data_IF_470657328396
#
_entry.id   IF_470657328396
#
_cell.length_a   1.000
_cell.length_b   1.000
_cell.length_c   1.000
_cell.angle_alpha   90.00
_cell.angle_beta   90.00
_cell.angle_gamma   90.00
#
_symmetry.space_group_name_H-M   'P 1'
#
loop_
_entity.id
_entity.type
_entity.pdbx_description
1 polymer ?
#
# COMPACT_ATOMS: atom_id res chain seq x y z
N UNK A 1 32.51 -15.21 -9.80
CA UNK A 1 30.63 -15.61 -10.36
C UNK A 1 29.94 -15.44 -9.65
N UNK A 2 30.41 -16.92 -8.57
CA UNK A 2 29.36 -17.00 -7.84
C UNK A 2 28.50 -15.89 -6.65
N UNK A 3 29.69 -15.10 -6.67
CA UNK A 3 29.49 -13.66 -5.87
C UNK A 3 28.29 -12.72 -6.38
N UNK A 4 28.36 -12.74 -7.75
CA UNK A 4 27.50 -11.97 -8.49
C UNK A 4 26.34 -12.53 -8.56
N UNK A 5 26.01 -14.34 -9.00
CA UNK A 5 24.71 -14.65 -9.07
C UNK A 5 24.20 -14.86 -7.83
N UNK A 6 24.72 -14.46 -6.29
CA UNK A 6 23.82 -14.91 -5.30
C UNK A 6 23.36 -13.28 -5.07
N UNK A 7 23.76 -12.25 -5.66
CA UNK A 7 23.56 -10.92 -5.29
C UNK A 7 22.01 -10.44 -6.33
N UNK A 8 22.33 -10.86 -7.87
CA UNK A 8 21.47 -11.55 -8.85
C UNK A 8 20.35 -12.26 -8.07
N UNK A 9 20.36 -12.83 -7.53
CA UNK A 9 19.21 -13.90 -7.16
C UNK A 9 18.47 -13.49 -6.07
N UNK A 10 19.40 -12.62 -5.07
CA UNK A 10 17.89 -11.63 -4.36
C UNK A 10 17.64 -10.64 -4.57
N UNK A 11 17.91 -9.83 -5.71
CA UNK A 11 17.16 -8.77 -6.50
C UNK A 11 15.78 -9.36 -7.16
N UNK A 12 16.43 -10.62 -8.38
CA UNK A 12 15.13 -11.20 -8.88
C UNK A 12 14.15 -11.62 -7.71
N UNK A 13 14.29 -12.46 -6.71
CA UNK A 13 13.46 -12.64 -5.29
C UNK A 13 12.63 -11.13 -5.20
N UNK A 14 13.21 -9.73 -4.96
CA UNK A 14 12.55 -8.88 -4.78
C UNK A 14 11.69 -8.35 -5.98
N UNK A 15 12.70 -8.24 -7.02
CA UNK A 15 11.35 -8.13 -8.55
C UNK A 15 10.14 -8.83 -8.41
N UNK A 16 10.15 -10.25 -8.49
CA UNK A 16 9.27 -10.65 -8.48
C UNK A 16 8.18 -10.39 -7.50
N UNK A 17 8.56 -10.87 -6.33
CA UNK A 17 7.74 -10.16 -5.07
C UNK A 17 6.89 -9.16 -5.35
N UNK A 18 7.60 -7.40 -6.00
CA UNK A 18 7.20 -6.53 -6.51
C UNK A 18 6.21 -6.99 -7.45
N UNK A 19 6.08 -7.40 -8.76
CA UNK A 19 5.45 -7.58 -9.42
C UNK A 19 4.00 -8.38 -8.86
N UNK A 20 4.17 -9.38 -8.14
CA UNK A 20 3.40 -10.07 -7.06
C UNK A 20 2.42 -8.96 -6.68
N UNK A 21 2.89 -8.01 -5.80
CA UNK A 21 2.40 -7.13 -4.67
C UNK A 21 1.27 -5.68 -5.51
N UNK A 22 2.12 -5.97 -7.04
CA UNK A 22 1.57 -4.92 -8.01
C UNK A 22 -0.01 -5.18 -8.15
N UNK A 23 -0.58 -6.55 -8.62
CA UNK A 23 -1.93 -6.69 -8.50
C UNK A 23 -2.39 -6.42 -7.43
N UNK A 24 -2.04 -7.19 -5.75
CA UNK A 24 -3.07 -7.09 -4.79
C UNK A 24 -3.12 -5.02 -4.97
N UNK A 25 -2.07 -4.21 -5.22
CA UNK A 25 -2.07 -2.61 -5.43
C UNK A 25 -3.36 -2.37 -6.45
N UNK A 26 -3.22 -2.80 -7.47
CA UNK A 26 -4.36 -2.21 -8.56
C UNK A 26 -5.38 -3.12 -7.89
N UNK A 27 -5.69 -4.21 -7.35
CA UNK A 27 -6.65 -4.41 -7.08
C UNK A 27 -7.56 -3.26 -6.11
N UNK A 28 -6.89 -3.20 -4.85
CA UNK A 28 -7.02 -1.61 -4.14
C UNK A 28 -7.66 -0.56 -4.72
N UNK A 29 -6.86 0.06 -5.63
CA UNK A 29 -7.26 1.10 -6.13
C UNK A 29 -8.94 0.82 -7.07
N UNK A 30 -8.82 -0.41 -7.14
CA UNK A 30 -10.09 -0.60 -7.90
C UNK A 30 -11.35 -0.19 -6.85
N UNK A 31 -10.90 -1.28 -5.94
CA UNK A 31 -11.77 -1.40 -4.59
C UNK A 31 -12.01 0.44 -4.14
N UNK A 32 -11.21 0.80 -4.06
CA UNK A 32 -10.95 2.57 -3.55
C UNK A 32 -11.97 3.10 -4.33
N UNK A 33 -11.82 3.15 -5.95
CA UNK A 33 -12.65 4.07 -6.62
C UNK A 33 -14.37 3.08 -6.77
N UNK A 34 -14.78 1.77 -6.47
CA UNK A 34 -15.86 1.56 -6.08
C UNK A 34 -16.52 2.09 -4.84
N UNK A 35 -16.09 2.22 -3.73
CA UNK A 35 -15.84 3.00 -2.77
C UNK A 35 -16.49 4.12 -3.17
N UNK A 36 -16.14 5.30 -4.02
CA UNK A 36 -15.97 6.53 -4.15
C UNK A 36 -17.20 6.29 -5.03
N UNK A 37 -17.44 5.77 -5.85
CA UNK A 37 -18.90 5.59 -6.56
C UNK A 37 -19.87 5.52 -5.71
N UNK A 38 -19.96 4.56 -4.52
CA UNK A 38 -21.03 4.85 -3.70
C UNK A 38 -21.35 6.15 -2.89
N UNK A 39 -20.18 6.83 -2.30
CA UNK A 39 -20.13 7.87 -1.50
C UNK A 39 -20.47 8.95 -2.53
N UNK A 40 -20.63 8.72 -3.53
CA UNK A 40 -20.93 10.12 -4.46
C UNK A 40 -22.15 9.88 -4.83
N UNK A 41 -22.78 8.75 -5.04
CA UNK A 41 -24.14 8.63 -4.45
C UNK A 41 -24.99 9.34 -3.53
N UNK A 42 -24.36 8.59 -2.51
CA UNK A 42 -24.99 9.14 -1.41
C UNK A 42 -24.93 10.70 -0.62
N UNK A 43 -24.24 10.98 -1.30
CA UNK A 43 -23.79 12.49 -1.08
C UNK A 43 -24.75 13.47 -2.18
N UNK A 44 -25.11 12.54 -3.43
CA UNK A 44 -25.93 13.53 -4.40
C UNK A 44 -27.67 13.08 -4.21
N UNK A 45 -27.96 11.75 -3.71
CA UNK A 45 -29.25 11.33 -3.86
C UNK A 45 -29.90 11.64 -2.10
N UNK A 46 -28.76 12.53 -1.51
CA UNK A 46 -29.13 13.12 0.41
C UNK A 46 -30.25 12.03 1.14
N UNK A 47 -30.89 11.13 0.18
CA UNK A 47 -32.36 10.34 1.30
C UNK A 47 -31.69 8.87 1.82
N UNK A 48 -30.63 8.89 1.93
CA UNK A 48 -29.64 7.75 2.11
C UNK A 48 -30.31 7.04 3.67
N UNK A 49 -30.91 6.18 3.74
CA UNK A 49 -30.80 5.96 6.11
C UNK A 49 -29.89 6.11 6.46
N UNK A 50 -29.56 6.02 7.72
CA UNK A 50 -28.36 5.65 8.65
C UNK A 50 -27.90 4.60 8.47
N UNK A 51 -28.81 3.71 8.73
CA UNK A 51 -27.79 2.29 8.34
C UNK A 51 -27.21 2.06 7.26
N UNK A 52 -27.80 2.67 5.99
CA UNK A 52 -26.88 2.47 4.27
C UNK A 52 -25.64 2.87 5.00
N UNK A 53 -25.24 4.25 5.27
CA UNK A 53 -24.75 4.95 5.94
C UNK A 53 -23.38 4.28 6.05
N UNK A 54 -23.93 3.70 7.50
CA UNK A 54 -22.41 3.00 8.03
C UNK A 54 -21.88 2.04 7.33
N UNK A 55 -23.13 0.88 6.87
CA UNK A 55 -22.34 0.31 6.15
C UNK A 55 -21.45 0.35 4.65
N UNK A 56 -21.92 1.21 4.27
CA UNK A 56 -20.82 1.89 3.16
C UNK A 56 -19.54 2.81 3.79
N UNK A 57 -19.66 3.16 5.44
CA UNK A 57 -18.38 3.57 5.99
C UNK A 57 -17.79 2.61 6.38
N UNK A 58 -18.48 1.35 7.02
CA UNK A 58 -17.58 -0.11 7.25
C UNK A 58 -16.83 -0.42 6.33
N UNK A 59 -17.60 -0.38 4.98
CA UNK A 59 -16.94 -1.09 3.30
C UNK A 59 -15.66 0.09 3.26
N UNK A 60 -15.89 1.56 3.24
CA UNK A 60 -14.69 2.20 2.99
C UNK A 60 -13.27 1.95 3.64
N UNK A 61 -13.68 2.40 5.22
CA UNK A 61 -13.05 2.01 6.48
C UNK A 61 -12.03 0.04 5.89
N UNK A 62 -12.44 -0.89 5.53
CA UNK A 62 -12.25 -2.07 5.43
C UNK A 62 -11.15 -2.10 3.78
N UNK A 63 -11.86 -1.36 2.91
CA UNK A 63 -10.70 -0.91 1.85
C UNK A 63 -9.76 -0.26 2.64
N UNK A 64 -9.64 0.60 3.32
CA UNK A 64 -8.41 1.72 3.41
C UNK A 64 -7.51 0.54 4.29
N UNK A 65 -8.17 -0.34 5.66
CA UNK A 65 -7.15 -1.19 5.67
C UNK A 65 -6.83 -2.14 5.28
N UNK A 66 -7.21 -2.28 4.65
CA UNK A 66 -6.56 -3.56 3.06
C UNK A 66 -5.78 -2.97 2.45
N UNK A 67 -6.19 -1.13 2.25
CA UNK A 67 -4.41 -0.94 1.19
C UNK A 67 -3.80 -0.69 2.59
N UNK A 68 -4.15 -0.40 3.14
CA UNK A 68 -2.53 0.05 4.43
C UNK A 68 -1.77 -0.97 4.65
N UNK A 69 -2.59 -2.65 4.83
CA UNK A 69 -2.13 -3.55 4.69
C UNK A 69 -1.18 -4.12 3.03
N UNK A 70 -1.29 -4.10 2.38
CA UNK A 70 -0.72 -4.36 0.91
C UNK A 70 0.37 -3.00 1.27
N UNK A 71 0.42 -2.00 0.90
CA UNK A 71 1.65 -0.83 1.04
C UNK A 71 2.32 -1.09 1.93
N UNK A 72 2.26 -1.71 3.70
CA UNK A 72 3.25 -2.13 4.03
C UNK A 72 3.78 -3.43 4.01
N UNK A 73 2.67 -4.09 3.37
CA UNK A 73 3.90 -5.84 2.95
C UNK A 73 4.76 -5.02 1.38
N UNK A 74 4.78 -3.79 0.89
CA UNK A 74 5.57 -3.59 0.12
C UNK A 74 6.65 -2.72 0.85
N UNK A 75 6.66 -2.32 2.04
CA UNK A 75 7.66 -2.29 2.16
C UNK A 75 8.34 -3.12 3.20
N UNK A 76 7.88 -4.20 3.95
CA UNK A 76 7.91 -5.07 4.26
C UNK A 76 8.82 -6.16 3.59
N UNK A 77 8.78 -6.30 1.98
CA UNK A 77 9.40 -6.76 0.97
C UNK A 77 10.93 -6.04 0.72
N UNK A 78 11.31 -5.26 0.88
CA UNK A 78 12.21 -4.03 1.01
C UNK A 78 12.85 -4.57 2.04
N UNK A 79 12.60 -4.85 3.25
CA UNK A 79 13.48 -4.36 4.36
C UNK A 79 13.71 -5.74 4.18
N UNK A 80 12.89 -6.92 4.26
CA UNK A 80 13.53 -8.70 3.81
C UNK A 80 14.42 -8.48 3.35
N UNK A 81 14.53 -7.59 1.67
CA UNK A 81 15.72 -7.84 1.06
C UNK A 81 17.30 -7.27 1.30
N UNK A 82 16.56 -5.86 2.48
CA UNK A 82 17.90 -5.27 2.65
C UNK A 82 18.34 -6.65 3.67
N UNK A 83 17.73 -7.10 4.69
CA UNK A 83 18.09 -8.21 5.41
C UNK A 83 18.81 -9.31 4.69
N UNK A 84 18.34 -9.46 3.56
CA UNK A 84 19.29 -10.82 2.86
C UNK A 84 20.59 -10.12 2.42
N UNK A 85 20.59 -8.67 2.54
CA UNK A 85 22.03 -8.22 1.98
C UNK A 85 22.85 -8.37 2.98
N UNK A 86 22.55 -8.07 3.81
CA UNK A 86 23.33 -7.93 5.25
C UNK A 86 23.80 -9.08 5.45
N UNK A 87 22.77 -10.24 5.47
CA UNK A 87 23.37 -11.72 5.90
C UNK A 87 24.63 -11.95 4.56
N UNK A 88 24.31 -11.34 3.46
CA UNK A 88 25.28 -11.85 2.28
C UNK A 88 26.21 -11.05 2.45
N UNK A 89 26.59 -9.94 2.72
CA UNK A 89 27.38 -9.65 3.26
C UNK A 89 28.62 -10.38 3.74
N UNK A 90 28.25 -10.97 5.05
CA UNK A 90 28.98 -11.81 6.46
C UNK A 90 30.13 -12.54 5.46
N UNK A 91 29.19 -13.15 4.30
CA UNK A 91 30.22 -14.12 3.35
C UNK A 91 30.96 -13.84 2.24
N UNK A 92 30.84 -12.57 1.69
CA UNK A 92 31.06 -12.29 0.08
C UNK A 92 30.57 -10.76 0.23
N UNK A 93 31.73 -9.56 -0.34
CA UNK A 93 31.41 -8.07 -0.98
C UNK A 93 30.29 -8.23 -1.29
N UNK A 94 29.39 -7.18 -1.33
CA UNK A 94 28.35 -6.73 -1.60
C UNK A 94 28.41 -5.29 -2.96
N UNK A 95 27.13 -5.04 -3.91
CA UNK A 95 27.62 -3.99 -4.58
C UNK A 95 26.92 -2.64 -3.59
N UNK A 96 27.62 -1.65 -4.06
CA UNK A 96 26.88 -0.68 -3.43
C UNK A 96 25.53 0.30 -3.54
N UNK A 97 24.83 -0.19 -4.53
CA UNK A 97 23.25 -0.32 -4.35
C UNK A 97 22.80 -1.37 -3.52
N UNK A 98 23.61 -2.70 -3.23
CA UNK A 98 22.87 -3.28 -2.34
C UNK A 98 23.02 -2.78 -1.01
N UNK A 99 24.50 -2.33 -0.50
CA UNK A 99 24.49 -1.44 0.61
C UNK A 99 23.43 -0.23 0.81
N UNK A 100 23.30 0.46 -0.48
CA UNK A 100 22.46 1.93 -0.43
C UNK A 100 20.36 1.40 0.03
N UNK A 101 20.18 0.05 -0.56
CA UNK A 101 19.07 -0.86 0.00
C UNK A 101 18.98 -0.89 1.54
N UNK A 102 20.00 -1.53 2.22
CA UNK A 102 20.69 -1.69 3.61
C UNK A 102 20.32 -0.57 4.36
N UNK A 103 21.04 0.50 3.69
CA UNK A 103 20.73 1.99 4.90
C UNK A 103 19.76 2.78 4.63
N UNK A 104 18.87 2.76 3.55
CA UNK A 104 17.52 3.30 3.46
C UNK A 104 16.59 2.71 3.61
N UNK A 105 16.24 1.12 4.19
CA UNK A 105 15.06 0.55 3.79
C UNK A 105 15.08 -0.20 5.48
N UNK A 106 14.03 0.75 6.20
CA UNK A 106 13.45 0.75 7.72
C UNK A 106 12.43 0.22 7.83
N UNK A 107 11.66 -0.53 6.76
CA UNK A 107 10.45 -1.70 6.89
C UNK A 107 9.24 -0.71 7.54
N UNK A 108 9.26 1.08 7.54
CA UNK A 108 7.87 1.28 7.04
C UNK A 108 7.60 2.19 6.19
N UNK A 109 6.56 2.81 6.13
CA UNK A 109 5.43 3.58 5.25
C UNK A 109 6.10 4.82 5.62
N UNK A 110 6.60 5.19 4.21
CA UNK A 110 6.93 6.94 4.21
C UNK A 110 5.73 7.86 4.50
N UNK A 111 6.28 9.28 4.59
CA UNK A 111 4.54 10.39 4.70
C UNK A 111 3.65 10.22 3.51
N UNK A 112 4.10 10.09 2.09
CA UNK A 112 3.83 9.93 1.45
C UNK A 112 2.36 9.18 1.23
N UNK A 113 2.60 8.12 1.60
CA UNK A 113 1.95 6.64 1.61
C UNK A 113 0.33 7.05 2.41
N UNK A 114 0.88 7.48 3.67
CA UNK A 114 0.14 7.94 5.29
C UNK A 114 -0.93 9.13 4.39
N UNK A 115 -0.77 10.08 3.67
CA UNK A 115 -1.08 11.19 2.89
C UNK A 115 -1.70 10.64 2.08
N UNK A 116 -1.32 9.82 0.84
CA UNK A 116 -2.56 9.53 -0.07
C UNK A 116 -3.73 8.76 0.90
N UNK A 117 -3.49 7.55 1.96
CA UNK A 117 -4.79 7.01 1.92
C UNK A 117 -5.73 7.89 3.13
N UNK A 118 -4.81 8.74 3.65
CA UNK A 118 -5.81 9.27 4.46
C UNK A 118 -6.69 9.99 4.05
N UNK A 119 -5.91 10.66 3.09
CA UNK A 119 -6.90 11.48 1.82
C UNK A 119 -8.00 10.94 1.26
N UNK A 120 -7.93 10.02 0.74
CA UNK A 120 -8.64 8.74 0.35
C UNK A 120 -10.26 8.71 1.47
N UNK A 121 -9.86 8.42 2.53
CA UNK A 121 -10.42 8.30 3.68
C UNK A 121 -11.44 9.53 4.20
N UNK A 122 -10.59 10.66 4.18
CA UNK A 122 -11.22 11.84 4.74
C UNK A 122 -12.01 12.00 3.54
N UNK A 123 -12.21 11.92 2.36
CA UNK A 123 -12.97 12.44 1.28
C UNK A 123 -13.86 11.59 1.31
N UNK A 124 -14.02 10.30 1.54
CA UNK A 124 -15.07 9.10 1.54
C UNK A 124 -16.22 9.41 2.36
N UNK A 125 -15.30 9.43 3.86
CA UNK A 125 -15.91 10.10 5.26
C UNK A 125 -17.00 10.91 4.70
N UNK A 126 -15.86 12.26 4.58
CA UNK A 126 -16.93 13.60 4.27
C UNK A 126 -18.29 13.37 3.45
N UNK A 127 -17.97 12.52 1.97
CA UNK A 127 -19.18 12.37 1.05
C UNK A 127 -20.48 11.72 1.91
N UNK A 128 -20.14 10.44 2.87
CA UNK A 128 -21.31 10.25 3.60
C UNK A 128 -22.12 10.87 4.21
N UNK A 129 -20.89 11.46 5.08
CA UNK A 129 -21.87 12.43 6.43
C UNK A 129 -22.39 13.38 6.20
N UNK A 130 -21.55 14.54 5.16
CA UNK A 130 -22.30 15.71 4.80
C UNK A 130 -23.23 15.57 3.72
N UNK A 131 -24.05 16.83 3.72
CA UNK A 131 -24.80 17.27 2.86
C UNK A 131 -24.49 17.51 2.13
N UNK A 132 -24.87 17.60 0.38
CA UNK A 132 -25.05 18.95 -0.51
C UNK A 132 -25.41 20.14 -0.08
N UNK A 133 -24.89 21.47 0.14
CA UNK A 133 -25.26 22.52 0.18
C UNK A 133 -26.15 23.12 -0.73
N UNK A 134 -27.18 23.30 -0.29
CA UNK A 134 -28.62 23.97 -1.46
C UNK A 134 -28.23 24.99 -2.29
#
# INVERSE_FOLDING_TARGET
>A
MDQFMNEVAVWNMLSTAFISNAIFFAACAFLIWVGFRFTSRIYDEGNVNVLGKMFTTLFCLSVGAFTLFTMAQGAQLQSGTANAFEALALTQDISDNAQGLIDTSDGKLGPVQWVFLGSILVMQLTQIWTKKPE
#
